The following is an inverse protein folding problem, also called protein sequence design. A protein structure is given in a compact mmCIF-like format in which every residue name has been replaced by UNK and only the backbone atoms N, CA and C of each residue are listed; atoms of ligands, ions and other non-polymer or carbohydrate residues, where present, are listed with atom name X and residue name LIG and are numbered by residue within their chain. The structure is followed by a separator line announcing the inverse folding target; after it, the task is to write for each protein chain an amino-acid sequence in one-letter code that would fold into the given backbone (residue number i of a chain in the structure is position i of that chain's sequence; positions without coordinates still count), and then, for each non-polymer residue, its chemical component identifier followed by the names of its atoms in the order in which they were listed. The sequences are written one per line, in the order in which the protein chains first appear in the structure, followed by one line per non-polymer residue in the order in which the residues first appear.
data_IF_709291853235
#
_entry.id   IF_709291853235
#
_cell.length_a   1.000
_cell.length_b   1.000
_cell.length_c   1.000
_cell.angle_alpha   90.00
_cell.angle_beta   90.00
_cell.angle_gamma   90.00
#
_symmetry.space_group_name_H-M   'P 1'
#
loop_
_entity.id
_entity.type
_entity.pdbx_description
1 polymer ?
#
# COMPACT_ATOMS: atom_id res chain seq x y z
N UNK A 1 1.32 -27.00 16.19
CA UNK A 1 0.91 -25.59 16.45
C UNK A 1 -0.21 -25.52 17.16
N UNK A 2 -0.31 -24.13 18.43
CA UNK A 2 -1.80 -23.86 18.65
C UNK A 2 -2.00 -22.13 18.62
N UNK A 3 -3.23 -21.90 18.36
CA UNK A 3 -3.49 -20.95 17.95
C UNK A 3 -4.06 -19.98 19.46
N UNK A 4 -3.39 -18.90 19.00
CA UNK A 4 -3.71 -17.85 20.62
C UNK A 4 -4.62 -16.72 20.14
N UNK A 5 -6.08 -17.55 21.12
CA UNK A 5 -7.57 -16.77 21.06
C UNK A 5 -7.03 -15.05 21.29
N UNK A 6 -6.79 -14.80 22.61
CA UNK A 6 -6.03 -13.39 22.81
C UNK A 6 -5.89 -12.30 21.59
N UNK A 7 -4.80 -13.04 21.13
CA UNK A 7 -4.32 -12.03 19.69
C UNK A 7 -5.17 -12.18 18.72
N UNK A 8 -6.69 -12.71 18.66
CA UNK A 8 -7.28 -13.51 17.44
C UNK A 8 -8.10 -12.43 17.37
N UNK A 9 -8.72 -11.59 16.18
CA UNK A 9 -9.86 -10.57 16.46
C UNK A 9 -9.98 -11.62 14.95
N UNK A 10 -12.00 -11.16 14.65
CA UNK A 10 -12.61 -11.52 13.68
C UNK A 10 -13.11 -10.25 13.06
N UNK A 11 -12.75 -10.34 11.30
CA UNK A 11 -13.00 -8.99 10.71
C UNK A 11 -14.39 -9.91 9.84
N UNK A 12 -15.51 -9.12 9.51
CA UNK A 12 -16.10 -9.97 8.53
C UNK A 12 -16.25 -8.63 7.65
N UNK A 13 -16.18 -9.15 6.49
CA UNK A 13 -16.02 -8.40 5.18
C UNK A 13 -17.34 -8.59 4.42
N UNK A 14 -18.19 -7.71 3.31
CA UNK A 14 -19.31 -8.22 2.59
C UNK A 14 -20.46 -7.02 3.26
N UNK A 15 -21.35 -7.21 2.16
CA UNK A 15 -22.75 -6.48 2.57
C UNK A 15 -23.13 -6.70 3.82
N UNK A 16 -23.32 -8.05 4.32
CA UNK A 16 -23.98 -7.83 5.90
C UNK A 16 -23.36 -6.97 6.55
N UNK A 17 -24.19 -6.66 7.49
CA UNK A 17 -24.29 -5.33 8.49
C UNK A 17 -24.05 -5.72 9.41
N UNK A 18 -24.74 -7.18 9.90
CA UNK A 18 -24.60 -7.58 11.04
C UNK A 18 -23.91 -8.46 11.34
N UNK A 19 -23.53 -8.62 12.49
CA UNK A 19 -22.26 -9.59 13.27
C UNK A 19 -22.84 -10.76 13.41
N UNK A 20 -22.53 -12.14 13.44
CA UNK A 20 -23.36 -12.84 13.62
C UNK A 20 -23.09 -13.50 15.03
N UNK A 21 -24.15 -13.89 15.90
CA UNK A 21 -23.29 -14.01 17.43
C UNK A 21 -22.58 -14.83 17.43
N UNK A 22 -21.19 -14.28 18.27
CA UNK A 22 -20.22 -15.04 19.12
C UNK A 22 -19.67 -15.92 18.13
N UNK A 23 -18.49 -15.57 17.48
CA UNK A 23 -17.24 -16.48 16.85
C UNK A 23 -16.75 -17.33 18.10
N UNK A 24 -16.81 -18.29 18.43
CA UNK A 24 -15.87 -19.36 19.15
C UNK A 24 -14.48 -20.02 18.14
N UNK A 25 -13.59 -19.90 18.74
CA UNK A 25 -12.47 -20.77 18.50
C UNK A 25 -11.52 -21.41 20.08
N UNK A 26 -11.47 -22.68 19.43
CA UNK A 26 -11.10 -23.55 20.42
C UNK A 26 -12.59 -23.18 22.18
N UNK A 27 -13.39 -22.92 21.79
CA UNK A 27 -14.81 -22.75 22.98
C UNK A 27 -14.33 -21.21 23.68
N UNK A 28 -12.85 -20.38 23.31
CA UNK A 28 -13.23 -18.92 23.36
C UNK A 28 -13.84 -18.08 23.21
N UNK A 29 -14.56 -17.33 23.07
CA UNK A 29 -15.28 -16.10 22.05
C UNK A 29 -13.87 -15.22 21.47
N UNK A 30 -14.20 -15.26 20.43
CA UNK A 30 -12.96 -14.53 19.34
C UNK A 30 -14.48 -12.78 19.57
N UNK A 31 -12.92 -11.72 19.59
CA UNK A 31 -13.93 -10.45 19.50
C UNK A 31 -14.07 -9.84 18.06
N UNK A 32 -15.44 -9.72 17.45
CA UNK A 32 -15.36 -8.85 15.84
C UNK A 32 -15.05 -7.74 16.39
N UNK A 33 -14.14 -7.22 14.79
CA UNK A 33 -13.84 -5.39 14.57
C UNK A 33 -14.30 -5.22 13.81
N UNK A 34 -14.74 -4.40 13.56
CA UNK A 34 -14.82 -3.56 11.83
C UNK A 34 -12.99 -2.93 11.22
N UNK A 35 -11.99 -3.01 12.11
CA UNK A 35 -10.74 -2.79 11.27
C UNK A 35 -9.44 -3.93 12.38
N UNK A 36 -8.80 -4.74 11.42
CA UNK A 36 -7.90 -5.67 12.45
C UNK A 36 -6.33 -4.89 11.44
N UNK A 37 -5.01 -5.23 12.01
CA UNK A 37 -3.88 -5.10 12.00
C UNK A 37 -3.40 -6.33 12.37
N UNK A 38 -2.76 -6.26 10.30
CA UNK A 38 -2.22 -7.44 10.07
C UNK A 38 -0.84 -7.53 9.06
N UNK A 39 0.15 -8.04 9.67
CA UNK A 39 1.66 -8.16 9.69
C UNK A 39 2.04 -6.29 8.68
N UNK A 40 0.92 -5.21 9.67
CA UNK A 40 1.60 -3.73 9.35
C UNK A 40 0.10 -3.39 8.95
N UNK A 41 -0.23 -3.94 7.85
CA UNK A 41 -1.36 -3.23 7.19
C UNK A 41 -2.82 -3.72 8.09
N UNK A 42 -3.22 -2.72 8.13
CA UNK A 42 -4.62 -2.07 8.57
C UNK A 42 -6.28 -2.55 7.45
N UNK A 43 -6.43 -3.48 7.86
CA UNK A 43 -7.89 -4.28 6.53
C UNK A 43 -8.83 -3.57 7.61
N UNK A 44 -9.83 -2.78 6.75
CA UNK A 44 -10.85 -2.52 7.66
C UNK A 44 -12.22 -3.27 6.52
N UNK A 45 -13.51 -3.48 7.32
CA UNK A 45 -13.98 -4.09 6.92
C UNK A 45 -15.00 -4.03 5.25
N UNK A 46 -14.71 -2.87 5.12
CA UNK A 46 -14.73 -2.19 3.56
C UNK A 46 -14.34 -2.60 2.43
N UNK A 47 -12.92 -2.87 3.13
CA UNK A 47 -11.86 -2.98 2.05
C UNK A 47 -11.02 -1.94 1.33
N UNK A 48 -12.05 -1.20 1.45
CA UNK A 48 -11.49 0.34 0.80
C UNK A 48 -9.89 0.77 1.28
N UNK A 49 -9.18 -0.02 2.43
CA UNK A 49 -7.83 0.77 2.90
C UNK A 49 -7.24 1.85 3.04
N UNK A 50 -9.11 2.69 3.96
CA UNK A 50 -9.02 4.18 4.13
C UNK A 50 -7.65 4.06 5.16
N UNK A 51 -7.87 3.29 6.07
CA UNK A 51 -7.34 3.55 7.67
C UNK A 51 -5.84 2.81 7.43
N UNK A 52 -5.37 2.26 5.93
CA UNK A 52 -4.54 1.93 5.69
C UNK A 52 -3.55 3.15 5.04
N UNK A 53 -4.18 3.68 4.03
CA UNK A 53 -3.61 4.80 3.52
C UNK A 53 -3.06 6.05 4.56
N UNK A 54 -4.48 6.53 5.44
CA UNK A 54 -4.04 7.32 6.40
C UNK A 54 -3.24 7.00 7.35
N UNK A 55 -2.82 5.76 7.80
CA UNK A 55 -1.31 5.42 8.71
C UNK A 55 -0.19 5.73 7.86
N UNK A 56 -0.32 5.25 6.41
CA UNK A 56 0.98 5.15 5.73
C UNK A 56 1.08 6.76 5.03
N UNK A 57 0.21 7.75 4.83
CA UNK A 57 0.44 9.00 4.97
C UNK A 57 1.11 9.50 5.87
N UNK A 58 0.53 9.39 7.30
CA UNK A 58 0.49 10.11 8.44
C UNK A 58 2.54 9.34 8.71
N UNK A 59 2.73 8.48 8.61
CA UNK A 59 3.91 7.66 8.89
C UNK A 59 4.78 8.56 8.08
N UNK A 60 4.19 8.37 6.72
CA UNK A 60 5.66 9.26 5.88
C UNK A 60 5.83 10.67 5.65
N UNK A 61 4.68 11.35 6.44
CA UNK A 61 4.42 12.95 6.61
C UNK A 61 5.69 12.99 8.01
N UNK A 62 5.67 12.12 9.18
CA UNK A 62 6.57 12.27 9.99
C UNK A 62 7.88 11.98 9.48
N UNK A 63 8.29 11.27 8.77
CA UNK A 63 8.97 10.20 8.16
C UNK A 63 10.02 11.57 7.96
N UNK A 64 9.24 12.42 6.84
CA UNK A 64 9.61 13.68 5.94
C UNK A 64 9.84 15.05 6.95
N UNK A 65 9.13 15.06 7.66
CA UNK A 65 9.31 16.17 9.10
C UNK A 65 10.74 15.92 9.72
N UNK A 66 11.19 14.98 10.19
CA UNK A 66 12.43 14.34 10.77
C UNK A 66 13.21 14.49 9.53
N UNK A 67 13.57 13.87 8.85
CA UNK A 67 14.39 14.08 7.41
C UNK A 67 14.31 15.24 6.71
N UNK A 68 13.61 16.40 6.93
CA UNK A 68 13.56 17.71 6.52
C UNK A 68 14.90 18.28 6.56
N UNK A 69 15.67 18.32 7.75
CA UNK A 69 17.38 18.96 8.11
C UNK A 69 18.15 18.21 6.75
N UNK A 70 17.95 17.22 6.72
CA UNK A 70 18.83 16.52 5.33
C UNK A 70 18.40 16.79 3.96
N UNK A 71 17.38 16.62 3.60
CA UNK A 71 16.67 16.71 2.57
C UNK A 71 16.28 17.84 2.22
N UNK A 72 16.79 18.83 2.79
CA UNK A 72 16.70 20.66 2.51
C UNK A 72 18.19 21.10 2.67
N UNK A 73 18.88 20.11 3.02
CA UNK A 73 20.48 20.41 3.09
C UNK A 73 21.63 20.39 1.70
N UNK A 74 22.77 21.16 1.81
CA UNK A 74 23.55 21.08 0.30
C UNK A 74 23.80 19.93 0.04
N UNK A 75 23.93 18.63 0.58
CA UNK A 75 23.83 17.19 0.51
C UNK A 75 23.90 16.86 -1.01
N UNK A 76 24.69 16.17 -2.00
CA UNK A 76 24.22 15.86 -3.10
C UNK A 76 23.15 15.17 -3.50
N UNK A 77 22.29 15.90 -4.77
CA UNK A 77 20.92 15.10 -4.91
C UNK A 77 20.56 13.82 -4.55
N UNK A 78 22.05 13.11 -5.67
CA UNK A 78 21.76 11.51 -5.82
C UNK A 78 21.31 10.81 -4.10
N UNK A 79 22.27 12.03 -3.23
CA UNK A 79 22.12 10.93 -1.83
C UNK A 79 21.17 11.48 -0.94
N UNK A 80 20.47 12.37 -1.29
CA UNK A 80 19.01 13.27 -0.66
C UNK A 80 17.83 11.90 -1.68
N UNK A 81 17.99 11.97 -2.77
CA UNK A 81 17.20 10.67 -3.29
C UNK A 81 17.30 9.30 -2.74
N UNK A 82 17.94 8.89 -2.75
CA UNK A 82 18.73 7.21 -2.02
C UNK A 82 17.78 7.72 -0.41
N UNK A 83 18.01 8.61 0.31
CA UNK A 83 17.58 8.58 1.76
C UNK A 83 15.75 8.75 1.70
N UNK A 84 15.31 9.35 0.72
CA UNK A 84 13.92 9.39 0.44
C UNK A 84 13.47 7.79 -0.34
N UNK A 85 14.28 7.40 -1.05
CA UNK A 85 13.79 6.05 -1.57
C UNK A 85 13.71 5.06 -0.54
N UNK A 86 15.17 4.98 0.39
CA UNK A 86 15.36 3.90 1.67
C UNK A 86 13.82 4.21 2.52
N UNK A 87 14.00 5.33 3.05
CA UNK A 87 12.82 5.83 4.18
C UNK A 87 11.60 6.09 4.06
N UNK A 88 11.22 7.09 3.31
CA UNK A 88 10.14 7.79 2.96
C UNK A 88 9.31 6.73 2.13
N UNK A 89 9.65 6.40 0.66
CA UNK A 89 9.23 5.55 -0.13
C UNK A 89 9.04 4.19 0.31
N UNK A 90 9.78 3.59 1.12
CA UNK A 90 9.56 2.48 1.54
C UNK A 90 8.59 1.99 2.70
N UNK A 91 7.95 3.44 3.32
CA UNK A 91 6.63 3.61 4.16
C UNK A 91 5.73 3.89 3.10
N UNK A 92 5.62 4.80 2.31
CA UNK A 92 4.84 4.77 1.57
C UNK A 92 3.96 3.55 0.26
N UNK A 93 5.25 2.35 0.49
CA UNK A 93 4.70 1.48 -0.28
C UNK A 93 5.00 0.42 0.76
N UNK A 94 5.30 -0.09 1.71
CA UNK A 94 5.20 -1.11 2.36
C UNK A 94 3.60 -1.75 2.14
N UNK A 95 4.01 -3.07 1.92
CA UNK A 95 3.05 -4.21 1.61
C UNK A 95 1.93 -3.71 0.03
N UNK A 96 2.31 -2.63 -0.84
CA UNK A 96 1.44 -2.21 -1.36
C UNK A 96 0.73 -3.26 -2.84
N UNK A 97 1.60 -4.28 -2.95
CA UNK A 97 1.14 -4.97 -3.54
C UNK A 97 -0.33 -6.07 -3.05
N UNK A 98 -0.89 -5.90 -1.72
CA UNK A 98 -1.63 -6.38 -0.96
C UNK A 98 -2.50 -5.36 -1.36
N UNK A 99 -2.44 -4.18 -1.09
CA UNK A 99 -3.93 -3.08 -0.96
C UNK A 99 -3.92 -2.22 -1.92
N UNK A 100 -2.72 -1.63 -2.65
CA UNK A 100 -2.60 -0.77 -3.70
C UNK A 100 -3.94 -0.63 -4.45
N UNK A 101 -4.66 -1.86 -5.13
CA UNK A 101 -5.25 -1.94 -6.52
C UNK A 101 -6.23 -1.56 -5.58
N UNK A 102 -6.81 -1.84 -4.38
CA UNK A 102 -8.03 -1.38 -3.88
C UNK A 102 -8.04 -0.20 -3.63
N UNK A 103 -7.40 0.74 -3.45
CA UNK A 103 -7.39 1.57 -3.92
C UNK A 103 -8.49 2.59 -4.51
N UNK A 104 -8.85 3.92 -4.22
CA UNK A 104 -9.99 4.89 -5.36
C UNK A 104 -8.76 5.57 -5.83
N UNK A 105 -8.83 6.28 -6.86
CA UNK A 105 -8.21 7.56 -7.61
C UNK A 105 -7.60 8.42 -6.90
N UNK A 106 -8.69 8.76 -5.98
CA UNK A 106 -8.12 9.80 -4.90
C UNK A 106 -6.87 9.82 -4.03
N UNK A 107 -7.83 8.54 -3.60
CA UNK A 107 -6.33 7.43 -2.44
C UNK A 107 -5.44 7.34 -3.13
N UNK A 108 -5.06 7.09 -4.28
CA UNK A 108 -3.93 7.10 -5.51
C UNK A 108 -2.93 8.59 -5.20
N UNK A 109 -3.93 9.43 -5.92
CA UNK A 109 -3.36 10.57 -5.78
C UNK A 109 -2.77 11.24 -4.40
N UNK A 110 -3.45 11.16 -3.30
CA UNK A 110 -3.15 11.50 -2.22
C UNK A 110 -1.64 10.61 -1.81
N UNK A 111 -1.55 9.25 -2.10
CA UNK A 111 0.20 8.85 -2.14
C UNK A 111 1.04 9.58 -2.71
N UNK A 112 0.40 9.39 -4.10
CA UNK A 112 1.29 10.45 -5.15
C UNK A 112 1.82 11.48 -4.66
N UNK A 113 0.59 12.39 -4.35
CA UNK A 113 1.43 13.93 -3.70
C UNK A 113 2.08 14.16 -2.01
N UNK A 114 2.41 12.61 -1.55
CA UNK A 114 3.08 12.67 -0.67
C UNK A 114 4.84 12.59 -0.84
N UNK A 115 4.80 11.66 -2.21
CA UNK A 115 5.89 11.64 -3.01
C UNK A 115 5.93 13.13 -3.77
N UNK A 116 5.83 13.71 -4.42
CA UNK A 116 5.93 14.69 -5.03
C UNK A 116 6.32 15.81 -3.92
N UNK A 117 5.57 16.30 -3.10
CA UNK A 117 6.01 17.67 -1.96
C UNK A 117 7.37 16.51 -1.24
N UNK A 118 7.94 15.45 -1.22
CA UNK A 118 9.19 14.62 -0.97
C UNK A 118 10.60 15.36 -2.28
N UNK A 119 9.97 15.36 -3.31
CA UNK A 119 10.73 15.32 -4.19
C UNK A 119 10.98 16.91 -4.64
N UNK A 120 9.93 17.62 -4.47
CA UNK A 120 10.13 19.49 -4.50
C UNK A 120 10.86 20.09 -3.42
N UNK A 121 10.64 19.28 -2.03
CA UNK A 121 11.61 19.70 -0.88
C UNK A 121 12.94 19.40 -1.33
N UNK A 122 13.41 17.81 -2.19
CA UNK A 122 14.70 17.45 -2.53
C UNK A 122 15.46 18.50 -3.37
N UNK A 123 14.34 18.80 -4.70
CA UNK A 123 15.22 19.52 -5.98
C UNK A 123 15.14 21.12 -5.43
N UNK A 124 14.60 21.25 -3.99
CA UNK A 124 14.51 22.91 -3.72
C UNK A 124 13.39 23.46 -4.84
N UNK A 125 12.35 23.15 -5.47
CA UNK A 125 12.42 23.83 -6.58
C UNK A 125 10.93 24.36 -6.18
N UNK A 126 10.38 25.70 -6.90
CA UNK A 126 9.24 26.70 -6.47
C UNK A 126 8.12 26.17 -6.72
N UNK A 127 6.60 26.71 -6.46
CA UNK A 127 5.95 25.96 -7.06
C UNK A 127 5.28 25.83 -8.74
N UNK A 128 6.22 27.24 -9.36
CA UNK A 128 6.24 27.05 -10.80
C UNK A 128 6.55 26.11 -11.48
N UNK A 129 7.33 25.40 -11.04
CA UNK A 129 7.93 23.96 -11.67
C UNK A 129 7.27 22.36 -11.85
N UNK A 130 6.26 21.92 -12.50
CA UNK A 130 5.79 20.80 -13.11
C UNK A 130 6.68 19.51 -11.99
N UNK A 131 5.22 19.23 -11.55
CA UNK A 131 6.03 18.17 -10.60
C UNK A 131 6.40 16.51 -11.82
N UNK A 132 6.12 16.76 -12.61
CA UNK A 132 6.32 15.49 -13.65
C UNK A 132 7.92 15.82 -13.92
N UNK A 133 8.28 16.81 -14.58
CA UNK A 133 9.89 17.77 -14.69
C UNK A 133 10.29 17.58 -13.49
N UNK A 134 10.38 17.55 -12.15
CA UNK A 134 11.04 17.47 -11.53
C UNK A 134 11.31 15.80 -11.07
N UNK A 135 10.17 14.73 -11.26
CA UNK A 135 10.30 13.74 -11.36
C UNK A 135 10.97 12.93 -11.94
N UNK A 136 11.06 13.31 -13.64
CA UNK A 136 11.53 13.27 -14.28
C UNK A 136 13.47 13.47 -14.25
N UNK A 137 14.05 14.88 -13.64
CA UNK A 137 15.00 15.26 -13.61
C UNK A 137 15.81 14.33 -12.07
N UNK A 138 14.93 14.21 -11.63
CA UNK A 138 15.71 13.18 -10.09
C UNK A 138 15.96 11.70 -10.62
N UNK A 139 15.10 11.18 -11.89
CA UNK A 139 15.22 9.88 -11.97
C UNK A 139 14.22 9.23 -10.98
N UNK A 140 13.18 9.72 -10.87
CA UNK A 140 12.21 8.63 -9.74
C UNK A 140 11.04 8.56 -10.81
N UNK A 141 10.62 7.03 -10.81
CA UNK A 141 9.02 6.64 -11.02
C UNK A 141 8.19 7.26 -10.34
N UNK A 142 6.80 7.19 -10.83
CA UNK A 142 5.52 7.64 -10.07
C UNK A 142 5.25 5.83 -8.98
N UNK A 143 4.65 6.67 -8.02
CA UNK A 143 4.37 5.91 -7.06
C UNK A 143 3.58 4.29 -7.93
N UNK A 144 2.53 4.28 -8.50
CA UNK A 144 1.83 3.59 -9.44
C UNK A 144 2.89 2.53 -10.66
N UNK A 145 3.60 3.52 -11.32
CA UNK A 145 4.84 2.76 -11.51
C UNK A 145 5.41 1.83 -10.34
N UNK A 146 6.37 2.28 -9.64
CA UNK A 146 7.08 1.46 -8.87
C UNK A 146 5.80 0.60 -8.33
N UNK A 147 4.55 0.63 -7.66
CA UNK A 147 4.01 -0.35 -7.03
C UNK A 147 3.66 -1.50 -8.11
N UNK A 148 3.56 -0.93 -8.92
CA UNK A 148 2.73 -2.07 -10.49
C UNK A 148 4.13 -2.99 -10.56
N UNK A 149 5.31 -2.51 -10.28
CA UNK A 149 6.70 -3.10 -10.70
C UNK A 149 7.26 -3.78 -9.51
N UNK A 150 6.43 -3.61 -8.45
CA UNK A 150 6.43 -4.81 -6.72
C UNK A 150 5.68 -5.92 -7.27
N UNK A 151 4.21 -5.12 -7.43
CA UNK A 151 3.14 -6.29 -7.40
C UNK A 151 3.49 -7.14 -8.87
N UNK A 152 4.33 -7.19 -9.91
CA UNK A 152 4.55 -8.25 -10.72
C UNK A 152 5.49 -9.40 -10.23
N UNK A 153 6.82 -8.15 -9.37
CA UNK A 153 7.64 -9.13 -9.34
C UNK A 153 7.04 -10.07 -7.75
N UNK A 154 6.26 -9.48 -7.21
CA UNK A 154 5.15 -10.33 -5.60
C UNK A 154 5.31 -11.44 -6.38
N UNK A 155 4.15 -11.52 -7.76
CA UNK A 155 3.34 -12.75 -7.88
C UNK A 155 3.87 -13.32 -8.72
N UNK A 156 5.08 -12.79 -9.51
CA UNK A 156 5.56 -14.00 -10.26
C UNK A 156 6.56 -14.89 -9.40
N UNK A 157 7.16 -14.00 -8.32
CA UNK A 157 7.93 -15.09 -6.99
C UNK A 157 6.85 -16.06 -6.60
N UNK A 158 5.69 -15.67 -6.44
CA UNK A 158 5.09 -16.48 -5.80
C UNK A 158 4.53 -17.68 -6.98
N UNK A 159 4.12 -17.41 -8.10
CA UNK A 159 3.90 -18.56 -9.08
C UNK A 159 5.44 -19.35 -9.15
N UNK A 160 6.20 -18.67 -9.04
CA UNK A 160 7.55 -19.50 -9.60
C UNK A 160 8.13 -20.16 -8.59
N UNK A 161 7.08 -20.09 -7.42
CA UNK A 161 7.81 -20.62 -6.18
C UNK A 161 7.88 -22.09 -6.10
N UNK A 162 8.08 -22.96 -4.81
CA UNK A 162 8.08 -24.31 -4.42
C UNK A 162 6.85 -24.78 -3.93
N UNK A 163 6.33 -23.55 -3.46
CA UNK A 163 5.24 -23.84 -2.65
C UNK A 163 3.41 -23.43 -3.28
N UNK A 164 2.84 -24.76 -4.31
CA UNK A 164 1.78 -24.97 -4.91
C UNK A 164 0.56 -23.81 -4.67
N UNK A 165 0.70 -23.62 -2.98
CA UNK A 165 -0.96 -22.81 -2.16
C UNK A 165 -0.35 -21.49 -2.89
N UNK A 166 0.48 -20.99 -3.80
CA UNK A 166 0.71 -19.51 -4.01
C UNK A 166 0.62 -19.52 -5.12
N UNK A 167 0.55 -20.58 -5.98
CA UNK A 167 0.37 -20.14 -7.30
C UNK A 167 -1.17 -20.04 -7.51
N UNK A 168 -0.78 -19.00 -8.73
CA UNK A 168 -2.30 -18.11 -8.74
C UNK A 168 -3.21 -17.71 -8.22
N UNK A 169 -2.43 -17.14 -6.57
CA UNK A 169 -2.80 -16.37 -5.97
C UNK A 169 -4.06 -14.89 -6.56
N UNK A 170 -4.82 -14.92 -5.93
CA UNK A 170 -5.97 -14.17 -6.74
C UNK A 170 -6.23 -14.10 -8.00
N UNK A 171 -7.19 -15.12 -8.65
CA UNK A 171 -7.02 -15.55 -9.94
C UNK A 171 -8.01 -14.63 -11.13
N UNK A 172 -7.52 -14.20 -11.61
CA UNK A 172 -8.66 -13.49 -13.00
C UNK A 172 -9.72 -13.90 -12.93
N UNK A 173 -10.46 -15.11 -13.00
CA UNK A 173 -11.65 -15.64 -13.80
C UNK A 173 -12.46 -15.78 -12.60
N UNK A 174 -12.60 -16.11 -11.03
CA UNK A 174 -13.06 -16.23 -10.06
C UNK A 174 -14.42 -14.79 -9.52
N UNK A 175 -14.61 -14.09 -10.05
CA UNK A 175 -14.93 -12.36 -9.51
C UNK A 175 -15.96 -12.54 -8.65
N UNK A 176 -16.17 -11.90 -7.80
CA UNK A 176 -17.80 -11.63 -7.27
C UNK A 176 -18.17 -10.75 -7.88
N UNK A 177 -19.36 -10.72 -7.90
CA UNK A 177 -20.76 -9.65 -8.79
C UNK A 177 -20.29 -8.57 -8.73
N UNK A 178 -20.32 -8.26 -7.53
CA UNK A 178 -19.48 -6.57 -6.81
C UNK A 178 -18.52 -6.58 -7.58
N UNK A 179 -17.53 -6.14 -8.48
CA UNK A 179 -16.20 -5.69 -8.82
C UNK A 179 -15.33 -4.99 -8.05
N UNK A 180 -14.98 -5.15 -7.41
CA UNK A 180 -13.47 -4.72 -6.75
C UNK A 180 -12.28 -5.38 -7.28
N UNK A 181 -11.27 -4.18 -7.53
CA UNK A 181 -10.15 -4.77 -7.86
C UNK A 181 -9.50 -5.38 -7.31
N UNK A 182 -9.04 -6.62 -7.97
CA UNK A 182 -7.88 -7.66 -6.83
C UNK A 182 -6.77 -6.95 -7.21
N UNK A 183 -5.76 -7.44 -6.19
CA UNK A 183 -4.49 -6.90 -5.71
C UNK A 183 -4.00 -7.45 -7.35
N UNK A 184 -4.19 -8.78 -7.93
CA UNK A 184 -3.55 -9.19 -9.04
C UNK A 184 -4.02 -8.16 -10.33
N UNK A 185 -5.00 -7.33 -10.20
CA UNK A 185 -5.49 -6.67 -11.41
C UNK A 185 -4.29 -5.83 -11.91
N UNK A 186 -3.45 -5.25 -11.07
CA UNK A 186 -2.09 -4.09 -11.12
C UNK A 186 -1.12 -4.62 -11.88
N UNK A 187 -1.19 -5.77 -12.48
CA UNK A 187 -0.14 -6.57 -13.26
C UNK A 187 -0.93 -6.31 -14.75
N UNK A 188 -2.08 -7.25 -15.11
CA UNK A 188 -2.50 -6.25 -16.65
C UNK A 188 -2.36 -5.16 -16.69
N UNK A 189 -2.20 -4.79 -18.02
CA UNK A 189 -2.09 -3.78 -18.48
C UNK A 189 -3.50 -3.39 -18.72
N UNK A 190 -4.25 -2.90 -18.50
CA UNK A 190 -5.27 -2.62 -19.18
C UNK A 190 -5.41 -1.36 -20.33
N UNK A 191 -5.32 -1.68 -21.58
CA UNK A 191 -5.00 -0.99 -22.84
C UNK A 191 -5.90 0.46 -22.54
N UNK A 192 -5.47 1.21 -22.11
CA UNK A 192 -6.37 2.42 -22.10
C UNK A 192 -6.86 2.50 -23.46
N UNK A 193 -8.24 2.45 -23.52
CA UNK A 193 -9.30 2.74 -24.27
C UNK A 193 -9.51 4.27 -24.35
#
# INVERSE_FOLDING_TARGET
MAVNVSKTAALLTGSQRNMPDQLRLRGQAVEWNTRVRYLGVHIDRSLRMIPQIDHVIQTSRAARAKLRPILASRLPIRTKVAIYKCYIRSRLTYAAPAWYALCSGLQRQRLQAQQNIALRLIAGAGWYVKNHVIARDLGVETIEEFVRRLTRRAFNRADAGPHPSLHNLAPHLDRPTRGYQLPRDLVTETPNN
#
